data_IF_558247829176
#
_entry.id   IF_558247829176
#
_cell.length_a   1.000
_cell.length_b   1.000
_cell.length_c   1.000
_cell.angle_alpha   90.00
_cell.angle_beta   90.00
_cell.angle_gamma   90.00
#
_symmetry.space_group_name_H-M   'P 1'
#
loop_
_entity.id
_entity.type
_entity.pdbx_description
1 polymer ?
#
# COMPACT_ATOMS: atom_id res chain seq x y z
N UNK A 1 61.78 -19.78 40.85
CA UNK A 1 61.21 -19.15 41.83
C UNK A 1 60.03 -20.85 42.62
N UNK A 2 60.14 -21.00 43.80
CA UNK A 2 60.02 -22.07 44.64
C UNK A 2 59.27 -21.94 44.95
N UNK A 3 58.21 -23.59 44.22
CA UNK A 3 56.79 -23.95 43.82
C UNK A 3 56.65 -24.80 44.96
N UNK A 4 57.35 -25.36 45.77
CA UNK A 4 56.86 -26.06 47.11
C UNK A 4 56.42 -25.59 48.29
N UNK A 5 56.22 -24.36 48.67
CA UNK A 5 55.50 -23.63 49.76
C UNK A 5 54.26 -23.52 49.31
N UNK A 6 53.73 -23.30 47.85
CA UNK A 6 52.23 -23.26 47.38
C UNK A 6 51.79 -24.41 46.88
N UNK A 7 52.13 -25.40 46.95
CA UNK A 7 51.77 -26.84 46.76
C UNK A 7 51.50 -27.65 47.98
N UNK A 8 52.27 -27.38 48.76
CA UNK A 8 51.68 -27.57 50.87
C UNK A 8 50.65 -26.39 50.86
N UNK A 9 50.08 -25.43 50.52
CA UNK A 9 49.20 -24.61 51.11
C UNK A 9 48.06 -25.12 50.15
N UNK A 10 48.34 -26.01 49.08
CA UNK A 10 47.19 -26.17 48.23
C UNK A 10 46.99 -27.18 48.89
N UNK A 11 48.00 -28.01 49.23
CA UNK A 11 47.53 -29.48 49.51
C UNK A 11 46.46 -29.72 50.87
N UNK A 12 47.00 -28.90 51.66
CA UNK A 12 46.40 -28.77 52.93
C UNK A 12 45.13 -27.72 52.70
N UNK A 13 45.13 -26.94 52.08
CA UNK A 13 43.75 -26.30 51.83
C UNK A 13 42.39 -27.47 51.37
N UNK A 14 42.68 -28.67 50.16
CA UNK A 14 42.47 -28.96 49.63
C UNK A 14 41.95 -30.76 50.63
N UNK A 15 42.64 -30.70 51.43
CA UNK A 15 42.20 -31.96 52.17
C UNK A 15 41.05 -31.43 53.58
N UNK A 16 41.30 -30.10 53.96
CA UNK A 16 39.90 -29.82 54.99
C UNK A 16 38.67 -29.59 53.91
N UNK A 17 38.57 -29.48 52.55
CA UNK A 17 37.17 -29.09 51.90
C UNK A 17 36.80 -30.63 51.94
N UNK A 18 35.18 -30.18 52.13
CA UNK A 18 34.46 -31.53 51.92
C UNK A 18 34.07 -32.28 50.47
N UNK A 19 34.05 -33.36 50.47
CA UNK A 19 33.43 -33.71 48.98
C UNK A 19 33.18 -33.61 48.18
N UNK A 20 32.37 -32.58 48.32
CA UNK A 20 31.43 -31.61 46.69
C UNK A 20 32.07 -30.83 46.72
N UNK A 21 32.96 -30.18 47.32
CA UNK A 21 33.83 -28.82 47.19
C UNK A 21 34.96 -29.29 46.42
N UNK A 22 35.40 -30.33 46.81
CA UNK A 22 36.93 -31.08 46.36
C UNK A 22 36.36 -31.55 44.93
N UNK A 23 34.98 -31.76 44.24
CA UNK A 23 34.38 -32.15 43.29
C UNK A 23 33.87 -31.17 41.97
N UNK A 24 33.61 -29.78 43.14
CA UNK A 24 33.71 -28.92 42.06
C UNK A 24 34.72 -28.27 41.79
N UNK A 25 35.92 -28.28 42.21
CA UNK A 25 37.41 -27.80 42.26
C UNK A 25 37.71 -28.29 40.80
N UNK A 26 37.37 -29.54 40.89
CA UNK A 26 37.97 -30.36 39.90
C UNK A 26 37.42 -29.99 38.75
N UNK A 27 35.80 -29.89 38.60
CA UNK A 27 34.64 -29.66 37.50
C UNK A 27 34.95 -28.30 36.42
N UNK A 28 35.14 -28.04 37.64
CA UNK A 28 35.43 -26.27 36.63
C UNK A 28 36.41 -26.45 35.55
N UNK A 29 37.83 -26.98 36.29
CA UNK A 29 38.58 -26.93 35.11
C UNK A 29 38.57 -27.57 33.86
N UNK A 30 37.64 -28.50 33.80
CA UNK A 30 37.31 -29.45 32.93
C UNK A 30 35.94 -28.87 32.37
N UNK A 31 35.01 -28.23 32.76
CA UNK A 31 34.23 -27.35 31.84
C UNK A 31 34.60 -26.13 31.02
N UNK A 32 35.80 -25.74 31.92
CA UNK A 32 36.46 -24.54 31.04
C UNK A 32 37.48 -24.99 30.03
N UNK A 33 37.86 -26.53 30.19
CA UNK A 33 38.69 -27.32 28.96
C UNK A 33 37.45 -27.88 27.89
N UNK A 34 36.38 -28.28 28.54
CA UNK A 34 35.00 -28.60 27.59
C UNK A 34 34.63 -27.35 26.54
N UNK A 35 34.50 -25.81 27.10
CA UNK A 35 34.21 -24.87 26.64
C UNK A 35 35.10 -24.66 25.35
N UNK A 36 36.31 -24.51 25.86
CA UNK A 36 38.04 -24.18 24.65
C UNK A 36 37.82 -25.51 23.94
N UNK A 37 37.26 -26.37 23.99
CA UNK A 37 37.68 -27.84 23.01
C UNK A 37 36.34 -27.39 22.11
N UNK A 38 35.31 -27.20 22.88
CA UNK A 38 33.97 -26.87 22.18
C UNK A 38 33.84 -25.37 21.06
N UNK A 39 34.74 -24.25 21.54
CA UNK A 39 34.65 -23.06 20.70
C UNK A 39 36.03 -23.85 19.75
N UNK A 40 37.05 -24.52 19.83
CA UNK A 40 38.07 -25.10 18.66
C UNK A 40 37.53 -25.93 17.65
N UNK A 41 35.78 -26.00 17.51
CA UNK A 41 35.15 -26.62 16.30
C UNK A 41 36.01 -25.81 15.12
N UNK A 42 36.65 -26.05 14.33
CA UNK A 42 36.76 -24.91 12.48
C UNK A 42 35.52 -24.42 12.66
N UNK A 43 35.14 -23.27 12.72
CA UNK A 43 34.21 -22.50 12.48
C UNK A 43 35.26 -22.10 11.00
N UNK A 44 34.74 -22.86 10.01
CA UNK A 44 35.12 -22.25 8.73
C UNK A 44 34.87 -21.58 8.41
N UNK A 45 34.95 -20.16 8.64
CA UNK A 45 34.80 -18.62 8.49
C UNK A 45 35.24 -18.28 6.75
N UNK A 46 34.94 -19.33 6.33
CA UNK A 46 34.20 -19.27 4.52
C UNK A 46 33.14 -18.49 4.59
N UNK A 47 33.25 -16.65 5.58
CA UNK A 47 32.31 -16.16 5.07
C UNK A 47 32.63 -15.23 3.57
N UNK A 48 32.18 -16.13 2.62
CA UNK A 48 31.42 -15.46 1.99
C UNK A 48 30.43 -14.87 2.93
N UNK A 49 30.68 -13.38 2.92
CA UNK A 49 29.26 -12.49 3.73
C UNK A 49 28.47 -12.30 2.14
N UNK A 50 27.59 -13.48 2.30
CA UNK A 50 26.55 -13.91 0.38
C UNK A 50 25.45 -15.07 1.00
N UNK A 51 24.64 -14.20 2.21
CA UNK A 51 23.43 -14.95 2.71
C UNK A 51 22.94 -14.19 4.08
N UNK A 52 22.41 -13.68 4.48
CA UNK A 52 21.20 -12.65 5.38
C UNK A 52 21.53 -11.33 5.54
N UNK A 53 22.57 -10.34 4.73
CA UNK A 53 21.87 -8.97 4.54
C UNK A 53 20.25 -8.60 4.40
N UNK A 54 20.36 -9.50 2.85
CA UNK A 54 19.27 -9.77 1.92
C UNK A 54 17.60 -9.47 2.82
N UNK A 55 17.79 -10.67 3.84
CA UNK A 55 16.58 -10.78 4.24
C UNK A 55 16.13 -9.58 5.49
N UNK A 56 17.27 -9.08 5.95
CA UNK A 56 17.48 -8.05 7.10
C UNK A 56 17.10 -6.78 6.50
N UNK A 57 17.76 -6.38 5.24
CA UNK A 57 17.97 -5.06 4.33
C UNK A 57 16.36 -5.47 3.57
N UNK A 58 15.72 -6.13 3.44
CA UNK A 58 13.97 -6.39 3.09
C UNK A 58 13.04 -5.52 3.96
N UNK A 59 13.66 -6.84 5.21
CA UNK A 59 12.43 -5.82 6.08
C UNK A 59 12.51 -4.47 6.97
N UNK A 60 13.74 -3.82 6.73
CA UNK A 60 14.24 -2.36 7.18
C UNK A 60 13.78 -1.08 6.21
N UNK A 61 13.85 -1.62 4.77
CA UNK A 61 13.44 -0.87 3.66
C UNK A 61 11.87 -0.69 3.87
N UNK A 62 11.40 -2.13 4.15
CA UNK A 62 9.87 -2.19 4.28
C UNK A 62 9.12 -1.61 5.16
N UNK A 63 10.12 -1.07 6.42
CA UNK A 63 9.08 -0.22 7.57
C UNK A 63 9.66 1.11 7.13
N UNK A 64 10.66 1.46 7.00
CA UNK A 64 10.65 2.67 6.72
C UNK A 64 9.83 3.42 4.95
N UNK A 65 9.60 2.50 4.49
CA UNK A 65 8.44 2.79 3.17
C UNK A 65 7.32 2.58 4.07
N UNK A 66 6.53 1.88 4.89
CA UNK A 66 5.03 2.03 5.57
C UNK A 66 5.26 3.32 6.10
N UNK A 67 6.08 3.83 6.82
CA UNK A 67 6.46 4.69 7.72
C UNK A 67 6.43 6.36 7.03
N UNK A 68 7.08 6.31 5.67
CA UNK A 68 7.35 7.48 4.79
C UNK A 68 5.84 7.47 4.55
N UNK A 69 4.81 6.52 3.19
CA UNK A 69 3.70 5.88 2.91
C UNK A 69 2.70 6.89 4.49
N UNK A 70 2.78 6.15 5.60
CA UNK A 70 1.58 6.43 6.79
C UNK A 70 1.73 8.42 6.23
N UNK A 71 2.88 8.45 6.80
CA UNK A 71 3.14 10.17 6.74
C UNK A 71 2.64 10.91 5.99
N UNK A 72 2.47 10.21 4.49
CA UNK A 72 2.31 10.83 3.21
C UNK A 72 0.89 11.29 3.21
N UNK A 73 0.34 9.53 3.45
CA UNK A 73 -0.84 9.79 3.65
C UNK A 73 -1.44 10.64 4.17
N UNK A 74 -1.29 10.63 5.54
CA UNK A 74 -1.92 12.08 6.73
C UNK A 74 -2.12 13.11 6.30
N UNK A 75 -0.70 13.92 5.10
CA UNK A 75 -0.06 14.90 5.07
C UNK A 75 -1.14 15.11 3.85
N UNK A 76 -1.87 14.58 3.04
CA UNK A 76 -2.50 14.51 1.64
C UNK A 76 -3.80 13.80 2.25
N UNK A 77 -4.41 13.97 3.16
CA UNK A 77 -5.75 13.31 3.69
C UNK A 77 -6.36 12.39 3.15
N UNK A 78 -5.59 11.69 3.06
CA UNK A 78 -5.54 10.30 2.54
C UNK A 78 -6.36 9.31 3.56
N UNK A 79 -7.16 8.28 3.04
CA UNK A 79 -8.09 7.59 3.75
C UNK A 79 -7.61 5.57 3.62
N UNK A 80 -6.98 5.28 4.29
CA UNK A 80 -6.46 3.62 3.94
C UNK A 80 -7.91 2.73 4.21
N UNK A 81 -8.21 2.37 3.18
CA UNK A 81 -9.05 1.27 3.10
C UNK A 81 -8.97 -0.34 3.21
N UNK A 82 -7.70 -0.51 2.48
CA UNK A 82 -7.03 -2.01 2.80
C UNK A 82 -5.07 -1.89 2.38
N UNK A 83 -4.90 -2.42 3.40
CA UNK A 83 -3.55 -2.72 2.99
C UNK A 83 -3.03 -4.25 3.04
N UNK A 84 -2.21 -4.72 2.24
CA UNK A 84 -2.03 -6.30 2.11
C UNK A 84 -0.54 -6.64 1.55
N UNK A 85 0.44 -7.19 2.21
CA UNK A 85 1.43 -7.64 2.26
C UNK A 85 1.52 -8.41 1.50
N UNK A 86 2.40 -8.76 0.17
CA UNK A 86 2.80 -9.70 -1.10
C UNK A 86 4.09 -9.82 -0.87
N UNK A 87 3.98 -11.71 -1.57
CA UNK A 87 5.63 -12.30 -1.48
C UNK A 87 6.73 -10.88 -1.81
N UNK A 88 5.88 -10.10 -3.08
CA UNK A 88 7.21 -9.15 -3.38
C UNK A 88 6.85 -7.74 -3.01
N UNK A 89 6.44 -7.32 -2.50
CA UNK A 89 5.79 -6.07 -1.79
C UNK A 89 4.41 -5.86 -1.31
N UNK A 90 3.53 -4.94 -1.84
CA UNK A 90 2.36 -3.90 -1.16
C UNK A 90 1.20 -4.07 -2.01
N UNK A 91 0.23 -4.15 -1.68
CA UNK A 91 -0.94 -3.99 -2.68
C UNK A 91 -2.07 -3.19 -1.48
N UNK A 92 -1.85 -2.04 -1.71
CA UNK A 92 -2.98 -0.85 -1.06
C UNK A 92 -4.24 -0.32 -1.38
N UNK A 93 -5.03 -0.15 -0.93
CA UNK A 93 -6.54 0.82 -1.59
C UNK A 93 -6.72 1.91 -0.40
N UNK A 94 -6.63 3.19 -1.04
CA UNK A 94 -6.56 4.73 -0.54
C UNK A 94 -7.96 4.97 -1.13
N UNK A 95 -8.29 6.01 -0.20
CA UNK A 95 -9.30 7.03 -0.80
C UNK A 95 -9.64 8.45 -0.44
N UNK A 96 -9.67 9.46 -1.13
CA UNK A 96 -9.34 10.83 -1.39
C UNK A 96 -9.79 11.40 -2.87
N UNK A 97 -9.41 12.49 -2.81
CA UNK A 97 -9.72 13.39 -3.41
C UNK A 97 -8.65 13.19 -4.53
N UNK A 98 -8.99 13.51 -6.12
CA UNK A 98 -7.96 12.95 -6.97
C UNK A 98 -6.55 13.55 -7.04
N UNK A 99 -6.42 14.80 -6.79
CA UNK A 99 -5.00 15.40 -7.36
C UNK A 99 -4.34 15.02 -5.64
N UNK A 100 -4.66 14.19 -4.94
CA UNK A 100 -3.91 13.86 -3.41
C UNK A 100 -3.82 12.24 -3.86
N UNK A 101 -4.61 11.35 -4.61
CA UNK A 101 -4.33 10.24 -4.89
C UNK A 101 -3.39 10.15 -6.04
N UNK A 102 -3.23 11.56 -6.65
CA UNK A 102 -1.74 11.54 -7.70
C UNK A 102 -0.79 12.16 -7.31
N UNK A 103 -0.53 12.66 -6.08
CA UNK A 103 0.62 12.78 -5.27
C UNK A 103 1.10 11.56 -4.81
N UNK A 104 -0.18 10.75 -4.19
CA UNK A 104 0.83 9.75 -3.54
C UNK A 104 1.14 8.68 -4.61
N UNK A 105 0.42 8.34 -6.12
CA UNK A 105 0.92 7.58 -7.20
C UNK A 105 2.27 8.27 -7.49
N UNK A 106 3.04 9.61 -7.34
CA UNK A 106 4.13 10.62 -7.62
C UNK A 106 4.69 9.59 -6.61
N UNK A 107 4.73 9.45 -5.40
CA UNK A 107 5.47 9.52 -4.22
C UNK A 107 5.97 8.12 -4.35
N UNK A 108 5.24 6.98 -4.86
CA UNK A 108 5.22 5.70 -5.14
C UNK A 108 6.77 5.52 -6.30
N UNK A 109 6.30 6.03 -6.89
CA UNK A 109 7.16 6.43 -8.39
C UNK A 109 8.43 6.83 -7.92
N UNK A 110 8.79 7.74 -7.34
CA UNK A 110 10.27 8.22 -6.48
C UNK A 110 10.65 8.00 -5.50
N UNK A 111 10.07 6.85 -4.67
CA UNK A 111 10.52 6.09 -3.85
C UNK A 111 11.61 4.92 -4.21
N UNK A 112 13.22 5.37 -4.10
CA UNK A 112 14.07 4.50 -4.99
C UNK A 112 13.99 3.21 -4.33
N UNK A 113 12.90 2.69 -3.80
CA UNK A 113 12.85 1.02 -3.06
C UNK A 113 11.93 0.11 -4.32
N UNK A 114 11.19 1.35 -4.97
CA UNK A 114 10.21 0.68 -5.98
C UNK A 114 10.88 0.42 -7.11
N UNK A 115 10.51 -0.99 -7.69
CA UNK A 115 11.00 -1.45 -8.65
C UNK A 115 9.71 -1.24 -10.16
N UNK A 116 8.79 -1.65 -9.37
CA UNK A 116 7.76 -1.66 -10.59
C UNK A 116 6.74 -1.84 -10.05
N UNK A 117 5.13 -1.16 -10.67
CA UNK A 117 3.95 -0.84 -10.24
C UNK A 117 3.24 -1.45 -11.46
N UNK A 118 2.83 -2.89 -11.10
CA UNK A 118 2.33 -3.69 -11.77
C UNK A 118 0.92 -3.53 -12.32
N UNK A 119 0.19 -2.96 -11.47
CA UNK A 119 -1.66 -3.21 -11.43
C UNK A 119 -1.70 -1.53 -10.59
N UNK A 120 -2.50 -0.66 -11.44
CA UNK A 120 -3.27 0.75 -11.09
C UNK A 120 -4.34 0.96 -11.57
N UNK A 121 -5.39 0.96 -10.39
CA UNK A 121 -6.96 1.30 -11.06
C UNK A 121 -7.27 2.15 -9.83
N UNK A 122 -7.92 3.24 -10.85
CA UNK A 122 -8.91 4.46 -10.20
C UNK A 122 -10.14 4.28 -10.32
N UNK A 123 -10.84 4.12 -9.23
CA UNK A 123 -12.54 4.44 -9.57
C UNK A 123 -13.46 5.35 -8.51
N UNK A 124 -14.21 5.85 -9.44
CA UNK A 124 -14.93 7.22 -8.42
C UNK A 124 -15.53 6.18 -6.92
N UNK A 125 -15.78 6.81 -5.72
CA UNK A 125 -15.80 6.18 -4.47
C UNK A 125 -17.00 7.09 -4.32
N UNK A 126 -17.43 8.23 -4.54
CA UNK A 126 -18.90 9.17 -4.58
C UNK A 126 -18.57 10.35 -5.48
N UNK A 127 -19.35 11.21 -5.29
CA UNK A 127 -19.37 12.35 -6.53
C UNK A 127 -17.91 13.87 -6.00
N UNK A 128 -17.41 13.17 -5.39
CA UNK A 128 -15.96 13.88 -4.56
C UNK A 128 -15.07 13.11 -4.31
N UNK A 129 -14.74 11.48 -4.22
CA UNK A 129 -13.84 11.29 -3.94
C UNK A 129 -13.66 10.06 -4.85
N UNK A 130 -12.21 9.97 -4.50
CA UNK A 130 -12.13 8.49 -5.48
C UNK A 130 -11.33 7.59 -4.43
N UNK A 131 -11.27 6.35 -5.14
CA UNK A 131 -10.36 4.56 -4.51
C UNK A 131 -9.88 4.54 -5.47
N UNK A 132 -8.20 4.54 -5.26
CA UNK A 132 -7.20 4.30 -6.07
C UNK A 132 -6.59 3.13 -5.26
N UNK A 133 -6.56 1.77 -5.88
CA UNK A 133 -5.79 0.50 -5.99
C UNK A 133 -4.95 0.64 -6.46
N UNK A 134 -3.69 0.37 -5.46
CA UNK A 134 -2.49 -0.17 -6.67
C UNK A 134 -1.63 -1.18 -6.27
N UNK A 135 -1.19 -1.89 -6.79
CA UNK A 135 0.57 -2.78 -6.22
C UNK A 135 1.59 -2.34 -6.60
N UNK A 136 2.59 -2.69 -5.60
CA UNK A 136 3.94 -1.94 -5.20
C UNK A 136 4.80 -3.88 -5.37
N UNK A 137 5.82 -3.29 -6.70
CA UNK A 137 7.00 -4.37 -6.00
C UNK A 137 8.18 -3.99 -5.48
N UNK A 138 9.47 -3.91 -4.56
CA UNK A 138 10.30 -3.55 -4.15
C UNK A 138 11.31 -4.48 -5.23
N UNK A 139 12.40 -3.67 -5.33
CA UNK A 139 13.47 -3.92 -5.51
C UNK A 139 14.27 -4.67 -4.40
N UNK A 140 14.95 -5.95 -5.40
CA UNK A 140 15.86 -6.69 -4.62
C UNK A 140 17.12 -6.32 -4.75
N UNK A 141 17.16 -5.32 -5.46
CA UNK A 141 18.83 -4.72 -5.17
C UNK A 141 18.83 -3.14 -5.01
N UNK A 142 19.44 -2.71 -4.17
CA UNK A 142 19.39 -1.05 -3.75
C UNK A 142 19.36 -0.49 -5.24
N UNK A 143 18.35 0.70 -5.06
CA UNK A 143 18.45 1.62 -6.32
C UNK A 143 18.65 2.81 -5.21
N UNK A 144 19.72 3.79 -5.98
CA UNK A 144 19.81 4.82 -5.54
C UNK A 144 18.56 5.59 -6.21
N UNK A 145 18.18 6.25 -5.31
CA UNK A 145 17.31 7.54 -6.29
C UNK A 145 17.55 8.01 -7.30
N UNK A 146 17.15 8.12 -8.48
CA UNK A 146 17.58 9.29 -9.25
C UNK A 146 16.79 10.52 -9.62
N UNK A 147 17.95 11.51 -9.16
CA UNK A 147 17.04 12.88 -9.70
C UNK A 147 16.40 12.91 -10.80
N UNK A 148 15.13 12.15 -10.15
CA UNK A 148 13.83 12.93 -10.99
C UNK A 148 13.27 14.19 -11.12
N UNK A 149 12.99 15.46 -11.70
CA UNK A 149 12.85 16.50 -11.96
C UNK A 149 11.67 16.96 -11.05
N UNK A 150 11.18 17.76 -10.33
CA UNK A 150 10.22 17.83 -9.94
C UNK A 150 8.79 17.80 -9.98
N UNK A 151 8.20 16.53 -10.82
CA UNK A 151 6.91 16.49 -11.32
C UNK A 151 5.78 16.98 -10.61
N UNK A 152 6.06 17.71 -9.07
CA UNK A 152 4.63 18.21 -8.40
C UNK A 152 4.05 19.53 -9.46
N UNK A 153 5.00 20.61 -10.61
CA UNK A 153 4.20 20.80 -11.03
C UNK A 153 2.73 20.30 -12.15
N UNK A 154 3.35 19.44 -12.49
CA UNK A 154 2.58 18.79 -13.25
C UNK A 154 1.27 17.93 -13.11
N UNK A 155 0.60 17.57 -11.41
CA UNK A 155 0.20 17.29 -10.84
C UNK A 155 -1.14 18.11 -10.96
N UNK A 156 -1.00 19.16 -10.43
CA UNK A 156 -1.64 20.40 -10.32
C UNK A 156 -2.62 21.16 -11.11
N UNK A 157 -1.59 20.61 -12.73
CA UNK A 157 -2.76 20.69 -13.70
C UNK A 157 -3.35 19.68 -14.70
N UNK A 158 -3.27 18.52 -13.57
CA UNK A 158 -3.98 17.38 -14.08
C UNK A 158 -5.43 17.47 -14.04
N UNK A 159 -6.05 17.12 -15.26
CA UNK A 159 -7.73 17.47 -15.32
C UNK A 159 -7.87 15.91 -15.45
N UNK A 160 -9.30 16.15 -14.02
CA UNK A 160 -9.23 14.84 -13.25
C UNK A 160 -10.46 14.28 -14.88
N UNK A 161 -10.19 12.79 -15.03
CA UNK A 161 -11.01 12.25 -16.08
C UNK A 161 -12.44 11.91 -15.73
N UNK A 162 -12.55 11.43 -14.36
CA UNK A 162 -14.16 11.36 -13.99
C UNK A 162 -14.57 13.29 -13.76
N UNK A 163 -14.36 14.15 -13.80
CA UNK A 163 -14.45 15.52 -13.77
C UNK A 163 -15.38 15.65 -14.92
N UNK A 164 -15.52 15.36 -16.19
CA UNK A 164 -16.61 15.57 -17.21
C UNK A 164 -17.61 14.55 -16.73
N UNK A 165 -18.73 15.37 -15.76
CA UNK A 165 -20.17 14.73 -16.92
C UNK A 165 -20.18 15.08 -18.10
N UNK A 166 -19.72 14.47 -18.79
CA UNK A 166 -20.66 14.47 -19.91
C UNK A 166 -21.80 15.49 -20.03
N UNK A 167 -21.82 16.58 -20.25
CA UNK A 167 -23.01 17.38 -20.28
C UNK A 167 -23.53 16.47 -21.64
N UNK A 168 -24.80 15.34 -20.86
CA UNK A 168 -25.49 14.56 -22.08
C UNK A 168 -25.88 16.02 -21.98
N UNK A 169 -26.84 16.63 -23.49
CA UNK A 169 -27.56 17.29 -24.08
C UNK A 169 -28.95 17.81 -23.60
N UNK A 170 -28.96 18.58 -22.52
CA UNK A 170 -30.18 18.55 -22.37
C UNK A 170 -31.61 18.24 -23.09
N UNK A 171 -32.62 16.96 -22.74
CA UNK A 171 -33.61 16.91 -23.36
C UNK A 171 -34.24 18.30 -23.60
N UNK A 172 -34.78 18.07 -25.00
CA UNK A 172 -35.79 19.34 -25.81
C UNK A 172 -36.37 18.47 -26.29
N UNK A 173 -37.42 18.97 -26.04
CA UNK A 173 -39.19 18.61 -26.89
C UNK A 173 -38.99 19.72 -28.21
N UNK A 174 -38.65 18.97 -29.26
CA UNK A 174 -39.13 19.53 -30.70
C UNK A 174 -40.50 19.60 -31.59
N UNK A 175 -41.18 18.61 -31.28
CA UNK A 175 -42.67 18.06 -31.77
C UNK A 175 -43.51 17.24 -30.62
N UNK A 176 -45.12 17.47 -30.36
CA UNK A 176 -45.94 16.27 -30.27
C UNK A 176 -46.61 16.12 -31.46
N UNK A 177 -46.50 14.91 -32.04
CA UNK A 177 -47.59 14.59 -32.75
C UNK A 177 -48.56 13.06 -32.67
N UNK A 178 -49.86 13.62 -32.49
CA UNK A 178 -50.74 12.49 -31.95
C UNK A 178 -50.40 11.87 -30.65
N UNK A 179 -49.94 10.32 -30.18
CA UNK A 179 -49.20 9.88 -29.31
C UNK A 179 -47.89 9.44 -29.39
N UNK A 180 -46.95 10.20 -30.32
CA UNK A 180 -45.64 10.53 -30.86
C UNK A 180 -45.06 11.49 -29.93
N UNK A 181 -43.88 11.62 -29.69
CA UNK A 181 -43.03 12.90 -29.09
C UNK A 181 -41.66 12.78 -29.63
N UNK A 182 -41.21 13.89 -30.40
CA UNK A 182 -39.44 14.28 -30.52
C UNK A 182 -39.05 14.56 -29.78
N UNK A 183 -38.17 13.98 -29.18
CA UNK A 183 -37.36 14.70 -28.31
C UNK A 183 -36.07 14.17 -28.39
N UNK A 184 -35.24 15.60 -28.65
CA UNK A 184 -33.70 15.48 -28.96
C UNK A 184 -33.47 14.80 -30.23
N UNK A 185 -34.26 14.82 -31.59
CA UNK A 185 -34.80 14.26 -32.91
C UNK A 185 -34.91 12.67 -32.90
N UNK A 186 -35.52 12.14 -31.33
CA UNK A 186 -35.80 11.24 -31.78
C UNK A 186 -36.95 10.48 -31.32
N UNK A 187 -38.31 9.94 -32.15
CA UNK A 187 -39.29 9.78 -31.45
C UNK A 187 -39.56 8.75 -30.60
N UNK A 188 -40.34 8.95 -29.92
CA UNK A 188 -40.86 8.22 -28.28
C UNK A 188 -42.01 8.21 -28.41
N UNK A 189 -42.94 7.20 -27.82
CA UNK A 189 -44.18 6.68 -27.15
C UNK A 189 -44.05 6.73 -26.14
N UNK A 190 -45.83 6.75 -25.42
CA UNK A 190 -45.82 6.72 -24.43
C UNK A 190 -45.49 5.37 -23.60
N UNK A 191 -44.82 5.48 -22.42
CA UNK A 191 -43.73 4.45 -21.86
C UNK A 191 -42.62 3.99 -22.33
N UNK A 192 -42.20 4.91 -23.56
CA UNK A 192 -41.04 4.09 -23.89
C UNK A 192 -39.77 4.79 -22.91
N UNK A 193 -38.83 3.89 -23.29
CA UNK A 193 -37.60 5.01 -22.42
C UNK A 193 -36.61 5.90 -23.30
N UNK A 194 -36.18 7.20 -23.01
CA UNK A 194 -35.11 8.17 -23.22
C UNK A 194 -33.72 8.15 -22.00
N UNK A 195 -32.67 7.58 -22.70
CA UNK A 195 -31.90 7.69 -21.43
C UNK A 195 -32.37 6.96 -20.24
N UNK A 196 -32.33 7.80 -19.28
CA UNK A 196 -32.65 7.42 -17.77
C UNK A 196 -34.18 7.68 -17.42
N UNK A 197 -35.29 8.50 -18.12
CA UNK A 197 -36.31 8.36 -18.20
C UNK A 197 -37.25 8.05 -18.76
N UNK A 198 -38.40 7.59 -18.50
CA UNK A 198 -39.21 6.81 -19.27
C UNK A 198 -40.56 8.10 -19.47
N UNK A 199 -41.00 8.19 -20.99
CA UNK A 199 -42.32 8.93 -20.98
C UNK A 199 -43.42 8.43 -20.21
N UNK A 200 -43.95 8.93 -19.19
CA UNK A 200 -44.93 8.64 -18.35
C UNK A 200 -46.79 9.47 -18.87
N UNK A 201 -46.74 10.58 -19.64
CA UNK A 201 -47.55 11.57 -19.76
C UNK A 201 -47.02 12.49 -21.03
N UNK A 202 -48.33 12.68 -22.49
CA UNK A 202 -47.85 13.53 -23.46
C UNK A 202 -49.18 14.40 -22.90
N UNK A 203 -49.02 15.48 -22.91
CA UNK A 203 -49.74 16.82 -22.85
C UNK A 203 -49.81 17.81 -24.18
N UNK A 204 -50.99 18.55 -24.36
CA UNK A 204 -50.97 19.32 -25.74
C UNK A 204 -49.42 20.13 -26.01
N UNK A 205 -48.39 20.71 -25.16
CA UNK A 205 -48.11 21.23 -25.08
C UNK A 205 -46.40 21.39 -24.17
N UNK A 206 -46.78 19.98 -23.76
CA UNK A 206 -45.78 19.06 -22.69
C UNK A 206 -46.00 18.22 -22.61
N UNK A 207 -44.36 17.35 -22.03
CA UNK A 207 -44.33 16.17 -21.72
C UNK A 207 -43.75 16.06 -20.83
N UNK A 208 -44.06 14.69 -19.89
CA UNK A 208 -43.67 14.31 -18.74
C UNK A 208 -42.88 13.44 -18.49
N UNK A 209 -41.34 13.53 -18.34
CA UNK A 209 -40.80 12.13 -18.12
C UNK A 209 -40.59 12.18 -16.66
N UNK A 210 -40.49 10.91 -16.26
CA UNK A 210 -39.81 10.41 -14.90
C UNK A 210 -38.99 9.25 -14.98
N UNK A 211 -37.57 9.51 -13.92
CA UNK A 211 -37.03 8.49 -13.81
C UNK A 211 -36.74 7.71 -12.64
N UNK A 212 -36.25 7.08 -13.08
CA UNK A 212 -35.97 5.24 -11.82
C UNK A 212 -36.33 5.82 -10.59
N UNK A 213 -35.84 6.77 -9.77
CA UNK A 213 -35.78 7.44 -8.70
C UNK A 213 -37.32 8.43 -8.29
N UNK A 214 -38.32 8.24 -9.63
CA UNK A 214 -39.43 8.99 -9.26
C UNK A 214 -39.37 10.82 -9.57
N UNK A 215 -38.18 11.11 -9.93
CA UNK A 215 -38.24 12.62 -10.18
C UNK A 215 -38.40 12.38 -11.59
N UNK A 216 -39.49 13.81 -11.63
CA UNK A 216 -40.37 14.05 -12.80
C UNK A 216 -39.83 15.63 -13.29
N UNK A 217 -39.20 15.28 -14.95
CA UNK A 217 -39.19 16.45 -15.52
C UNK A 217 -40.40 16.92 -16.30
N UNK A 218 -40.74 18.06 -17.17
CA UNK A 218 -41.37 18.89 -17.59
C UNK A 218 -40.43 19.11 -19.10
N UNK A 219 -41.11 18.52 -20.26
CA UNK A 219 -40.33 19.44 -21.45
C UNK A 219 -41.56 20.48 -22.26
N UNK A 220 -41.05 21.83 -22.29
CA UNK A 220 -42.71 22.63 -23.03
C UNK A 220 -41.91 22.56 -24.28
N UNK A 221 -42.75 22.17 -25.01
CA UNK A 221 -42.44 22.60 -26.77
C UNK A 221 -42.13 24.29 -27.55
#
# INVERSE_FOLDING_TARGET
MNLLPWLYLIEHRLSNLKSFEKLQLYLIPLCLMGIIFYNDTPLQANIQHKTNTTLQNHKVETYVFIKAFENQSKALNLTLLSLQEQSSGFAFELQGEFTSLMQMVLFCETFGSINNMPDMKIQPFNDEQYSLKLQLEFATKKYFPQDKEPLQSTIVHLKNPFSEKEKLPSLKLYAIVNDEVLINHEWIHLHEHIREYTLIKIEEQAVVLQNHLGQKIYLEL
#
